data_IF_267154603893
#
_entry.id   IF_267154603893
#
_cell.length_a   1.000
_cell.length_b   1.000
_cell.length_c   1.000
_cell.angle_alpha   90.00
_cell.angle_beta   90.00
_cell.angle_gamma   90.00
#
_symmetry.space_group_name_H-M   'P 1'
#
loop_
_entity.id
_entity.type
_entity.pdbx_description
1 polymer ?
#
# COMPACT_ATOMS: atom_id res chain seq x y z
N UNK A 1 6.34 -35.80 -21.62
CA UNK A 1 7.30 -35.04 -20.94
C UNK A 1 8.57 -34.70 -21.31
N UNK A 2 8.74 -33.41 -22.05
CA UNK A 2 10.43 -33.29 -23.27
C UNK A 2 10.19 -32.09 -23.60
N UNK A 3 9.27 -31.05 -23.69
CA UNK A 3 8.79 -29.71 -23.61
C UNK A 3 9.73 -28.41 -23.07
N UNK A 4 10.19 -29.22 -22.05
CA UNK A 4 11.11 -28.16 -21.28
C UNK A 4 12.51 -27.67 -21.40
N UNK A 5 13.20 -28.95 -22.15
CA UNK A 5 14.54 -28.55 -23.21
C UNK A 5 14.29 -27.82 -24.42
N UNK A 6 13.13 -27.07 -24.72
CA UNK A 6 13.53 -26.20 -26.40
C UNK A 6 12.96 -24.87 -25.73
N UNK A 7 12.63 -24.57 -24.53
CA UNK A 7 11.96 -23.15 -24.06
C UNK A 7 11.66 -23.47 -22.20
N UNK A 8 12.75 -22.12 -21.81
CA UNK A 8 12.22 -21.95 -20.50
C UNK A 8 11.03 -21.68 -20.23
N UNK A 9 10.72 -20.86 -21.67
CA UNK A 9 8.72 -20.48 -21.09
C UNK A 9 7.91 -21.13 -21.14
N UNK A 10 6.93 -21.36 -19.96
CA UNK A 10 6.07 -22.01 -19.94
C UNK A 10 5.02 -21.83 -20.92
N UNK A 11 4.46 -22.92 -21.96
CA UNK A 11 3.44 -22.53 -22.93
C UNK A 11 2.12 -21.50 -21.88
N UNK A 12 1.58 -21.01 -22.53
CA UNK A 12 0.56 -19.85 -22.11
C UNK A 12 -0.60 -20.79 -21.83
N UNK A 13 -1.05 -20.64 -20.39
CA UNK A 13 -2.04 -20.81 -19.25
C UNK A 13 -3.60 -21.46 -20.23
N UNK A 14 -3.85 -22.71 -20.36
CA UNK A 14 -5.22 -22.63 -20.94
C UNK A 14 -5.98 -21.35 -20.25
N UNK A 15 -6.88 -20.63 -20.89
CA UNK A 15 -7.39 -19.97 -20.19
C UNK A 15 -9.03 -20.30 -19.31
N UNK A 16 -9.00 -20.15 -18.12
CA UNK A 16 -10.04 -20.68 -17.53
C UNK A 16 -11.18 -20.28 -18.23
N UNK A 17 -12.29 -21.01 -18.55
CA UNK A 17 -13.82 -21.24 -18.79
C UNK A 17 -14.76 -20.43 -17.97
N UNK A 18 -14.85 -19.20 -17.99
CA UNK A 18 -15.86 -18.64 -16.97
C UNK A 18 -16.72 -19.78 -16.72
N UNK A 19 -17.04 -19.98 -15.46
CA UNK A 19 -18.33 -20.68 -14.53
C UNK A 19 -19.05 -20.02 -14.73
N UNK A 20 -20.62 -20.54 -15.56
CA UNK A 20 -21.81 -20.01 -15.77
C UNK A 20 -22.29 -20.09 -13.94
N UNK A 21 -23.00 -18.92 -14.39
CA UNK A 21 -23.71 -18.56 -12.56
C UNK A 21 -24.98 -18.20 -13.30
N UNK A 22 -26.38 -19.30 -13.30
CA UNK A 22 -27.24 -18.96 -13.96
C UNK A 22 -28.56 -18.12 -13.13
N UNK A 23 -28.08 -17.85 -12.14
CA UNK A 23 -28.93 -17.15 -10.82
C UNK A 23 -28.70 -15.55 -10.93
N UNK A 24 -27.51 -15.23 -11.46
CA UNK A 24 -26.86 -13.60 -11.43
C UNK A 24 -26.25 -13.30 -12.81
N UNK A 25 -26.22 -14.09 -13.86
CA UNK A 25 -25.30 -14.12 -14.94
C UNK A 25 -26.31 -12.99 -16.37
N UNK A 26 -28.03 -13.11 -16.40
CA UNK A 26 -29.33 -12.50 -16.44
C UNK A 26 -29.14 -11.18 -15.92
N UNK A 27 -28.45 -10.83 -14.74
CA UNK A 27 -28.73 -9.50 -14.31
C UNK A 27 -27.77 -9.23 -13.43
N UNK A 28 -26.89 -9.75 -14.13
CA UNK A 28 -25.60 -9.10 -13.58
C UNK A 28 -24.75 -7.84 -13.92
N UNK A 29 -25.21 -7.32 -15.39
CA UNK A 29 -24.90 -5.81 -16.52
C UNK A 29 -25.82 -4.82 -15.42
N UNK A 30 -27.28 -5.62 -15.44
CA UNK A 30 -28.08 -4.78 -14.34
C UNK A 30 -27.43 -4.28 -13.31
N UNK A 31 -27.29 -5.35 -12.29
CA UNK A 31 -26.79 -4.66 -10.80
C UNK A 31 -24.98 -3.80 -11.35
N UNK A 32 -24.30 -4.39 -12.44
CA UNK A 32 -23.32 -3.54 -12.29
C UNK A 32 -23.21 -1.98 -12.36
N UNK A 33 -24.47 -1.81 -13.54
CA UNK A 33 -24.73 -0.47 -13.92
C UNK A 33 -25.25 0.54 -12.89
N UNK A 34 -26.07 0.03 -11.76
CA UNK A 34 -26.18 0.59 -10.70
C UNK A 34 -25.08 0.32 -9.95
N UNK A 35 -24.32 -0.49 -9.50
CA UNK A 35 -22.45 0.00 -8.52
C UNK A 35 -22.22 0.91 -9.32
N UNK A 36 -22.05 0.81 -10.84
CA UNK A 36 -21.22 1.77 -11.35
C UNK A 36 -21.72 3.49 -10.87
N UNK A 37 -23.20 3.76 -10.81
CA UNK A 37 -23.77 4.83 -10.84
C UNK A 37 -23.50 5.12 -9.25
N UNK A 38 -23.66 4.06 -8.48
CA UNK A 38 -23.35 4.48 -6.77
C UNK A 38 -21.73 4.98 -6.61
N UNK A 39 -21.18 4.88 -7.27
CA UNK A 39 -19.57 5.00 -7.31
C UNK A 39 -19.82 6.68 -7.20
N UNK A 40 -20.56 7.24 -8.18
CA UNK A 40 -20.70 9.00 -8.49
C UNK A 40 -21.33 9.49 -7.71
N UNK A 41 -22.38 8.85 -6.82
CA UNK A 41 -22.76 9.18 -5.89
C UNK A 41 -22.64 9.59 -4.23
N UNK A 42 -23.15 10.97 -4.21
CA UNK A 42 -22.75 10.84 -1.99
C UNK A 42 -23.23 9.36 -1.51
N UNK A 43 -22.23 8.89 -0.31
CA UNK A 43 -22.06 7.92 0.30
C UNK A 43 -24.02 8.23 0.95
N UNK A 44 -24.55 8.78 0.96
CA UNK A 44 -25.45 8.37 1.71
C UNK A 44 -26.51 8.21 0.50
N UNK A 45 -26.56 8.11 -0.68
CA UNK A 45 -27.42 8.00 -1.65
C UNK A 45 -27.24 6.38 -2.41
N UNK A 46 -26.22 6.08 -2.05
CA UNK A 46 -25.40 4.59 -2.63
C UNK A 46 -26.68 3.46 -2.51
N UNK A 47 -26.58 2.94 -3.43
CA UNK A 47 -27.42 1.59 -3.00
C UNK A 47 -27.12 0.70 -2.22
N UNK A 48 -27.69 -0.10 -1.52
CA UNK A 48 -27.48 -0.92 -0.70
C UNK A 48 -27.65 -2.49 -1.04
N UNK A 49 -26.65 -3.11 -0.82
CA UNK A 49 -27.23 -4.86 -1.79
C UNK A 49 -28.64 -5.11 -1.64
N UNK A 50 -29.02 -4.86 -0.15
CA UNK A 50 -30.40 -5.34 0.14
C UNK A 50 -31.19 -4.54 -1.11
N UNK A 51 -31.22 -2.79 -0.88
CA UNK A 51 -31.67 -2.14 -1.94
C UNK A 51 -31.74 -2.27 -3.29
N UNK A 52 -30.40 -3.11 -3.76
CA UNK A 52 -29.95 -3.08 -5.07
C UNK A 52 -31.12 -4.22 -5.49
N UNK A 53 -31.30 -5.91 -4.71
CA UNK A 53 -32.08 -6.53 -4.68
C UNK A 53 -33.89 -5.87 -5.04
N UNK A 54 -33.80 -5.43 -4.08
CA UNK A 54 -35.14 -4.87 -4.01
C UNK A 54 -35.54 -4.19 -4.94
N UNK A 55 -34.61 -3.37 -6.04
CA UNK A 55 -35.31 -2.94 -7.34
C UNK A 55 -34.97 -3.87 -8.42
N UNK A 56 -33.94 -4.59 -8.46
CA UNK A 56 -33.99 -5.88 -9.12
C UNK A 56 -35.59 -6.81 -9.18
N UNK A 57 -35.82 -6.83 -8.39
CA UNK A 57 -37.44 -7.64 -7.98
C UNK A 57 -38.59 -6.77 -8.52
N UNK A 58 -38.48 -5.72 -8.08
CA UNK A 58 -39.79 -4.65 -8.19
C UNK A 58 -39.85 -4.13 -9.49
N UNK A 59 -38.87 -3.57 -10.14
CA UNK A 59 -38.53 -3.14 -11.47
C UNK A 59 -38.35 -3.64 -12.45
N UNK A 60 -37.73 -4.89 -12.14
CA UNK A 60 -37.07 -6.06 -13.29
C UNK A 60 -38.00 -7.71 -13.47
N UNK A 61 -38.68 -7.95 -12.38
CA UNK A 61 -39.13 -9.01 -11.89
C UNK A 61 -38.03 -10.52 -11.63
N UNK A 62 -36.93 -10.28 -11.25
CA UNK A 62 -35.47 -10.94 -10.90
C UNK A 62 -36.16 -11.61 -10.14
N UNK A 63 -35.55 -13.32 -10.23
CA UNK A 63 -35.89 -14.38 -9.59
C UNK A 63 -34.53 -14.96 -8.46
N UNK A 64 -33.64 -13.88 -8.57
CA UNK A 64 -32.82 -14.37 -7.34
C UNK A 64 -32.38 -13.96 -6.35
N UNK A 65 -31.91 -14.76 -5.31
CA UNK A 65 -32.28 -14.59 -3.96
C UNK A 65 -31.29 -13.42 -3.19
N UNK A 66 -31.92 -12.66 -2.40
CA UNK A 66 -30.94 -11.27 -1.68
C UNK A 66 -29.68 -11.95 -1.50
N UNK A 67 -29.01 -13.09 -1.13
CA UNK A 67 -27.75 -13.52 -0.42
C UNK A 67 -26.90 -13.83 -1.87
N UNK A 68 -28.10 -14.60 -3.12
CA UNK A 68 -27.23 -13.84 -4.49
C UNK A 68 -26.92 -12.77 -4.81
N UNK A 69 -27.58 -11.40 -4.79
CA UNK A 69 -27.00 -9.89 -5.16
C UNK A 69 -25.66 -9.49 -4.07
N UNK A 70 -26.27 -10.22 -2.94
CA UNK A 70 -25.02 -9.72 -1.56
C UNK A 70 -23.86 -10.15 -1.96
N UNK A 71 -23.61 -11.65 -2.43
CA UNK A 71 -22.46 -12.12 -2.55
C UNK A 71 -22.04 -11.42 -3.91
N UNK A 72 -22.51 -10.96 -4.96
CA UNK A 72 -22.47 -10.55 -6.28
C UNK A 72 -21.86 -9.02 -6.01
N UNK A 73 -22.09 -8.42 -5.31
CA UNK A 73 -22.15 -6.70 -4.57
C UNK A 73 -20.93 -7.22 -3.89
N UNK A 74 -20.41 -7.83 -2.90
CA UNK A 74 -19.78 -7.92 -2.22
C UNK A 74 -18.29 -8.42 -2.86
N UNK A 75 -18.48 -9.11 -3.82
CA UNK A 75 -17.45 -9.60 -4.81
C UNK A 75 -17.12 -8.56 -6.06
N UNK A 76 -18.11 -7.70 -5.99
CA UNK A 76 -17.38 -6.74 -7.10
C UNK A 76 -17.05 -5.43 -6.72
N UNK A 77 -17.26 -5.18 -5.19
CA UNK A 77 -16.58 -3.89 -4.29
C UNK A 77 -14.95 -4.62 -3.82
N UNK A 78 -14.99 -5.94 -3.48
CA UNK A 78 -13.39 -6.42 -3.69
C UNK A 78 -12.67 -6.46 -4.98
N UNK A 79 -13.07 -6.68 -5.99
CA UNK A 79 -12.40 -6.56 -7.18
C UNK A 79 -12.61 -5.08 -7.91
N UNK A 80 -12.41 -4.57 -6.56
CA UNK A 80 -12.05 -2.67 -6.98
C UNK A 80 -13.16 -1.98 -8.24
N UNK A 81 -14.27 -2.20 -8.36
CA UNK A 81 -15.94 -2.24 -8.76
C UNK A 81 -16.10 -0.80 -7.37
N UNK A 82 -15.93 -0.50 -6.51
CA UNK A 82 -15.76 0.40 -5.19
C UNK A 82 -14.89 0.99 -4.94
N UNK A 83 -13.71 0.50 -5.23
CA UNK A 83 -12.46 1.16 -4.28
C UNK A 83 -11.85 1.73 -5.29
N UNK A 84 -11.41 3.51 -4.78
CA UNK A 84 -10.73 4.02 -5.54
C UNK A 84 -9.08 2.95 -5.03
N UNK A 85 -8.77 2.30 -6.17
CA UNK A 85 -7.40 1.81 -6.37
C UNK A 85 -6.90 3.02 -6.10
N UNK A 86 -5.98 3.32 -4.93
CA UNK A 86 -4.63 3.91 -4.28
C UNK A 86 -3.15 2.90 -4.22
N UNK A 87 -2.93 3.12 -5.59
CA UNK A 87 -1.61 1.89 -5.67
C UNK A 87 -1.12 2.61 -5.51
N UNK A 88 -0.44 2.85 -4.20
CA UNK A 88 1.18 3.40 -3.87
C UNK A 88 2.22 2.58 -4.49
N UNK A 89 2.96 3.22 -5.47
CA UNK A 89 4.23 2.21 -6.10
C UNK A 89 5.23 1.79 -4.83
N UNK A 90 5.31 0.78 -4.05
CA UNK A 90 6.35 0.86 -3.47
C UNK A 90 7.52 0.19 -3.79
N UNK A 91 8.13 1.23 -3.92
CA UNK A 91 9.85 1.12 -4.41
C UNK A 91 10.96 0.48 -3.55
N UNK A 92 11.22 -1.20 -3.31
CA UNK A 92 11.24 -1.85 -2.35
C UNK A 92 12.70 -2.10 -3.35
N UNK A 93 14.09 -1.26 -3.08
CA UNK A 93 15.21 -1.28 -3.26
C UNK A 93 15.48 -2.80 -3.12
N UNK A 94 15.93 -3.96 -3.52
CA UNK A 94 16.39 -5.33 -3.24
C UNK A 94 17.35 -5.01 -2.18
N UNK A 95 16.73 -4.91 -0.63
CA UNK A 95 17.65 -5.12 0.33
C UNK A 95 17.70 -6.66 0.52
N UNK A 96 19.52 -6.78 0.75
CA UNK A 96 19.84 -8.24 1.53
C UNK A 96 19.21 -8.83 2.80
N UNK A 97 18.57 -10.15 2.72
CA UNK A 97 18.01 -10.58 3.75
C UNK A 97 18.79 -10.36 5.27
N UNK A 98 20.25 -10.22 4.60
CA UNK A 98 20.94 -10.14 6.42
C UNK A 98 20.73 -8.85 6.75
N UNK A 99 20.88 -8.31 7.82
CA UNK A 99 21.21 -7.19 8.09
C UNK A 99 22.57 -6.49 7.96
N UNK A 100 22.67 -5.27 7.40
CA UNK A 100 23.92 -4.75 7.29
C UNK A 100 24.53 -4.63 8.60
N UNK A 101 23.64 -4.01 9.96
CA UNK A 101 24.75 -3.34 10.98
C UNK A 101 24.98 -4.34 11.62
N UNK A 102 24.18 -5.57 12.34
CA UNK A 102 24.37 -6.31 13.03
C UNK A 102 24.30 -8.32 13.13
N UNK A 103 24.34 -8.16 11.50
CA UNK A 103 24.20 -10.08 10.42
C UNK A 103 23.41 -10.62 11.25
N UNK A 104 21.89 -10.44 11.47
CA UNK A 104 20.64 -10.78 11.76
C UNK A 104 20.06 -11.62 10.52
N UNK A 105 20.26 -12.60 10.42
CA UNK A 105 19.19 -13.61 9.04
C UNK A 105 18.29 -13.54 9.43
N UNK A 106 17.34 -13.89 9.11
CA UNK A 106 15.89 -14.37 9.58
C UNK A 106 15.92 -16.09 8.92
N UNK A 107 15.28 -16.69 9.67
CA UNK A 107 14.74 -18.32 9.86
C UNK A 107 13.59 -18.37 9.32
N UNK A 108 12.62 -17.62 9.32
CA UNK A 108 11.56 -17.39 8.36
C UNK A 108 10.91 -16.78 7.25
N UNK A 109 10.13 -17.07 6.65
CA UNK A 109 10.04 -16.00 5.21
C UNK A 109 9.13 -14.43 6.06
N UNK A 110 8.33 -14.80 6.88
CA UNK A 110 7.51 -13.89 7.73
C UNK A 110 8.90 -12.85 8.77
N UNK A 111 9.53 -13.74 9.17
CA UNK A 111 10.55 -12.88 9.63
C UNK A 111 11.75 -11.89 8.65
N UNK A 112 11.78 -12.61 6.83
CA UNK A 112 12.49 -11.76 6.18
C UNK A 112 11.30 -10.89 5.45
N UNK A 113 10.06 -11.03 5.73
CA UNK A 113 9.33 -9.60 5.67
C UNK A 113 9.40 -8.89 6.03
N UNK A 114 9.36 -8.82 7.46
CA UNK A 114 9.45 -7.92 8.93
C UNK A 114 10.82 -7.04 8.49
N UNK A 115 11.84 -7.78 8.52
CA UNK A 115 13.64 -7.41 8.47
C UNK A 115 13.00 -6.35 7.23
N UNK A 116 12.74 -7.20 6.34
CA UNK A 116 12.79 -6.03 4.53
C UNK A 116 12.29 -4.89 5.07
N UNK A 117 11.03 -4.42 5.50
CA UNK A 117 10.33 -3.63 5.86
C UNK A 117 11.13 -2.34 6.94
N UNK A 118 11.47 -3.04 7.90
CA UNK A 118 12.44 -2.42 8.49
C UNK A 118 13.47 -1.76 8.60
N UNK A 119 14.34 -2.70 7.55
CA UNK A 119 15.32 -2.07 6.81
C UNK A 119 15.36 -1.01 5.63
N UNK A 120 13.65 -0.84 4.80
CA UNK A 120 13.54 0.10 4.07
C UNK A 120 13.42 1.36 4.89
N UNK A 121 13.52 1.82 6.23
CA UNK A 121 13.10 2.89 6.72
C UNK A 121 14.36 3.08 6.81
N UNK A 122 14.96 4.67 6.30
CA UNK A 122 16.02 5.40 6.50
C UNK A 122 15.84 6.23 8.21
N UNK A 123 16.46 5.72 8.89
CA UNK A 123 17.45 6.58 9.80
C UNK A 123 18.34 7.44 10.66
N UNK A 124 17.71 8.36 10.41
CA UNK A 124 18.62 9.74 10.46
C UNK A 124 19.14 9.77 11.69
N UNK A 125 20.52 9.91 11.28
CA UNK A 125 21.29 10.69 13.04
C UNK A 125 21.62 11.58 13.47
N UNK A 126 21.46 12.81 13.85
CA UNK A 126 22.17 13.85 14.16
C UNK A 126 23.50 13.83 14.75
N UNK A 127 24.37 14.14 14.50
CA UNK A 127 25.45 14.07 15.63
C UNK A 127 25.11 14.97 16.38
N UNK A 128 25.46 15.73 17.85
CA UNK A 128 25.48 16.36 18.58
C UNK A 128 26.43 17.26 18.84
N UNK A 129 27.47 16.58 18.52
CA UNK A 129 28.65 17.44 18.76
C UNK A 129 29.11 18.77 17.22
N UNK A 130 28.81 17.82 16.15
CA UNK A 130 28.68 18.71 15.03
C UNK A 130 27.39 18.89 14.50
N UNK A 131 26.63 20.07 14.69
CA UNK A 131 25.95 20.90 14.29
C UNK A 131 25.59 20.93 12.84
N UNK A 132 24.53 19.91 12.03
CA UNK A 132 24.21 19.79 10.59
C UNK A 132 25.11 18.13 10.45
N UNK A 133 25.55 17.64 10.69
CA UNK A 133 26.39 16.47 10.12
C UNK A 133 25.03 15.31 10.77
N UNK A 134 24.73 15.24 9.35
CA UNK A 134 22.97 14.07 9.53
C UNK A 134 23.75 12.60 8.49
N UNK A 135 23.68 11.25 9.13
CA UNK A 135 24.24 10.14 9.14
C UNK A 135 22.51 9.30 8.74
N UNK A 136 22.74 8.68 7.61
CA UNK A 136 21.19 8.18 7.22
C UNK A 136 21.87 6.53 7.70
N UNK A 137 20.93 5.53 8.44
CA UNK A 137 21.50 4.19 8.46
C UNK A 137 20.03 3.41 8.82
N UNK A 138 20.41 2.14 8.41
CA UNK A 138 19.33 1.00 8.79
C UNK A 138 19.41 0.00 9.72
N UNK A 139 18.12 -0.76 10.44
CA UNK A 139 18.37 -0.79 11.69
C UNK A 139 17.05 -1.90 11.25
N UNK A 140 17.44 -2.98 11.52
CA UNK A 140 16.78 -4.29 11.87
C UNK A 140 16.01 -3.89 13.87
N UNK A 141 15.00 -4.99 13.56
CA UNK A 141 14.51 -4.88 15.40
C UNK A 141 15.33 -5.33 16.44
N UNK A 142 16.69 -5.88 15.99
CA UNK A 142 17.52 -6.05 17.13
C UNK A 142 18.52 -5.24 17.52
N UNK A 143 18.60 -4.15 16.34
CA UNK A 143 19.93 -3.49 16.27
C UNK A 143 19.40 -2.09 16.13
N UNK A 144 17.70 -1.80 16.56
CA UNK A 144 17.04 -0.28 16.47
C UNK A 144 17.65 0.42 17.83
N UNK A 145 18.31 1.84 17.68
CA UNK A 145 18.50 2.40 18.92
C UNK A 145 17.44 2.71 19.72
N UNK A 146 17.70 2.72 20.92
CA UNK A 146 16.73 3.17 22.00
C UNK A 146 16.37 4.88 21.87
N UNK A 147 15.01 4.72 22.28
CA UNK A 147 14.50 6.49 22.55
C UNK A 147 15.45 7.38 23.11
N UNK A 148 15.19 8.45 22.25
CA UNK A 148 13.95 9.27 21.65
C UNK A 148 14.46 8.75 20.01
N UNK A 149 13.07 8.34 19.36
CA UNK A 149 12.73 8.15 18.01
C UNK A 149 11.34 9.01 17.40
N UNK A 150 11.56 9.80 16.69
CA UNK A 150 10.61 10.58 16.30
C UNK A 150 10.07 10.70 14.78
N UNK A 151 9.22 10.12 14.08
CA UNK A 151 8.71 10.53 12.71
C UNK A 151 8.76 11.09 11.97
N UNK A 152 9.76 11.31 11.14
CA UNK A 152 8.96 12.38 10.01
C UNK A 152 7.99 12.32 9.25
N UNK A 153 7.08 12.10 9.59
CA UNK A 153 6.34 11.56 8.49
C UNK A 153 5.03 12.61 7.23
N UNK A 154 5.19 12.22 6.40
CA UNK A 154 4.67 12.93 4.91
C UNK A 154 3.19 13.02 5.06
N UNK A 155 2.48 14.32 4.60
CA UNK A 155 1.37 14.89 4.82
C UNK A 155 0.61 13.71 4.43
N UNK A 156 0.42 13.05 3.24
CA UNK A 156 -0.62 11.82 2.74
C UNK A 156 -0.28 10.80 2.52
N UNK A 157 1.10 10.05 3.34
CA UNK A 157 1.54 8.62 2.89
C UNK A 157 1.22 8.54 4.64
N UNK A 158 1.83 9.13 5.57
CA UNK A 158 2.54 8.84 6.66
C UNK A 158 3.63 8.05 7.09
N UNK A 159 3.90 7.92 5.84
CA UNK A 159 5.60 7.15 5.99
C UNK A 159 6.80 8.24 5.96
N UNK A 160 8.16 7.98 6.03
CA UNK A 160 9.16 8.90 6.42
C UNK A 160 10.40 8.24 7.51
N UNK A 161 11.18 9.06 7.12
CA UNK A 161 12.33 8.78 7.92
C UNK A 161 12.15 8.90 9.57
N UNK A 162 12.92 8.01 9.83
CA UNK A 162 12.84 7.82 11.65
C UNK A 162 13.92 9.07 12.40
N UNK A 163 13.74 10.18 12.89
CA UNK A 163 15.07 10.64 13.40
C UNK A 163 15.32 10.47 15.04
N UNK A 164 16.86 9.78 14.74
CA UNK A 164 17.09 9.56 16.30
C UNK A 164 17.99 10.41 17.18
N UNK A 165 17.67 10.13 18.08
CA UNK A 165 18.82 10.76 19.12
C UNK A 165 18.60 12.27 20.43
N UNK A 166 19.28 12.69 20.63
CA UNK A 166 19.49 13.55 22.38
C UNK A 166 18.59 14.83 21.58
N UNK A 167 18.78 15.34 20.29
CA UNK A 167 17.99 16.00 19.59
C UNK A 167 16.46 16.06 18.85
N UNK A 168 16.14 14.73 19.01
CA UNK A 168 14.91 14.08 18.34
C UNK A 168 14.12 14.37 19.57
N UNK A 169 13.94 14.32 20.70
CA UNK A 169 13.43 14.86 22.33
C UNK A 169 12.77 16.33 22.01
N UNK A 170 13.25 17.17 21.82
CA UNK A 170 13.28 18.65 21.57
C UNK A 170 12.21 19.01 20.34
N UNK A 171 12.06 18.32 19.32
CA UNK A 171 11.71 18.04 17.99
C UNK A 171 10.28 18.58 18.15
N UNK A 172 9.64 20.13 17.72
CA UNK A 172 8.47 19.99 17.32
C UNK A 172 7.55 19.93 15.67
N UNK A 173 7.01 19.13 15.72
CA UNK A 173 6.57 19.06 13.90
C UNK A 173 5.92 20.37 13.49
N UNK A 174 7.40 20.33 12.48
CA UNK A 174 7.30 21.70 12.12
C UNK A 174 8.46 22.83 11.96
N UNK A 175 9.15 22.52 12.80
CA UNK A 175 10.99 23.17 12.97
C UNK A 175 12.17 21.95 12.53
N UNK A 176 12.38 21.76 11.39
CA UNK A 176 13.31 20.68 11.28
C UNK A 176 14.55 21.60 10.89
N UNK A 177 16.02 20.95 10.96
CA UNK A 177 17.22 21.69 11.12
C UNK A 177 17.43 21.83 9.27
N UNK A 178 18.42 22.63 9.10
CA UNK A 178 18.43 22.72 7.61
C UNK A 178 18.90 21.59 7.12
N UNK A 179 19.89 20.79 7.91
CA UNK A 179 20.92 19.59 7.63
C UNK A 179 19.53 18.45 7.07
N UNK A 180 18.60 18.47 8.21
CA UNK A 180 17.32 17.07 7.95
C UNK A 180 16.37 17.91 6.14
N UNK A 181 15.83 19.50 6.46
CA UNK A 181 15.46 19.51 4.99
C UNK A 181 16.57 19.29 3.42
N UNK A 182 17.66 19.79 4.01
CA UNK A 182 18.65 19.22 2.63
C UNK A 182 18.57 18.04 2.26
N UNK A 183 18.76 16.89 3.27
CA UNK A 183 18.48 15.42 3.14
C UNK A 183 17.23 15.04 2.49
N UNK A 184 16.07 15.51 2.90
CA UNK A 184 15.16 15.40 1.96
C UNK A 184 14.88 15.65 0.78
N UNK A 185 15.32 17.38 0.76
CA UNK A 185 15.61 17.68 -0.64
C UNK A 185 16.19 16.45 -1.85
N UNK A 186 17.14 16.59 -1.08
CA UNK A 186 18.38 15.19 -1.81
C UNK A 186 17.28 13.62 -1.90
N UNK A 187 16.71 13.31 -1.03
CA UNK A 187 16.07 12.02 -1.34
C UNK A 187 14.74 12.29 -1.91
N UNK A 188 14.48 13.21 -2.43
CA UNK A 188 13.25 13.62 -4.05
C UNK A 188 11.96 14.14 -3.14
N UNK A 189 12.26 14.27 -1.44
CA UNK A 189 11.27 14.91 -0.75
C UNK A 189 10.47 16.24 -1.17
N UNK A 190 9.94 16.87 -1.47
CA UNK A 190 8.82 18.36 -1.22
C UNK A 190 8.65 18.59 -0.02
N UNK A 191 9.65 19.69 0.08
CA UNK A 191 9.69 20.39 1.80
C UNK A 191 9.17 21.71 1.53
N UNK A 192 8.68 22.19 0.26
CA UNK A 192 8.20 23.70 0.07
C UNK A 192 6.70 24.19 0.53
N UNK A 193 6.07 22.97 1.16
CA UNK A 193 4.75 23.25 1.54
C UNK A 193 4.18 22.78 2.60
N UNK A 194 4.74 21.26 2.50
CA UNK A 194 4.19 20.31 3.33
C UNK A 194 5.37 19.01 2.93
N UNK A 195 5.04 18.51 4.21
CA UNK A 195 5.96 17.23 3.73
C UNK A 195 5.42 16.76 3.18
N UNK A 196 5.83 16.28 1.81
CA UNK A 196 5.13 15.22 0.88
C UNK A 196 6.12 13.59 0.10
N UNK A 197 6.09 12.93 0.00
CA UNK A 197 6.70 11.66 -0.14
C UNK A 197 7.40 11.87 -1.67
N UNK A 198 8.84 11.28 -1.92
CA UNK A 198 9.14 11.39 -3.31
C UNK A 198 8.38 10.85 -4.26
N UNK A 199 7.56 11.40 -5.53
CA UNK A 199 7.27 10.76 -6.58
C UNK A 199 7.91 10.11 -7.52
N UNK A 200 7.14 8.36 -7.04
CA UNK A 200 8.49 7.90 -8.68
C UNK A 200 7.99 8.42 -9.70
N UNK A 201 9.77 8.34 -10.27
CA UNK A 201 10.43 8.71 -11.44
C UNK A 201 9.72 7.97 -12.13
N UNK A 202 8.95 8.04 -13.17
CA UNK A 202 8.38 7.84 -14.17
C UNK A 202 9.14 7.71 -15.25
N UNK A 203 9.91 6.27 -15.24
CA UNK A 203 10.96 5.87 -16.70
C UNK A 203 10.79 5.09 -17.27
#
# INVERSE_FOLDING_TARGET
MRQALASAVPPPRKPYRRRVRPAIDDWAELVDSWLVADKQAPRKQRHTARRVWQRSVSEHGATMSEATVTRYVRRRSELGLAAIEVTVSQTHLRSSRICPTCGHEPTTRAEAAHQRADLAVDWLHLDPDRSGQLTSRYHCRHCEPDQPAVDIAGTICGDGPILTGPSAARMEIGSLPDSILRWLTDAGWDTASALRCPVPSST
#
